data_IF_007523730060
#
_entry.id   IF_007523730060
#
_cell.length_a   1.000
_cell.length_b   1.000
_cell.length_c   1.000
_cell.angle_alpha   90.00
_cell.angle_beta   90.00
_cell.angle_gamma   90.00
#
_symmetry.space_group_name_H-M   'P 1'
#
loop_
_entity.id
_entity.type
_entity.pdbx_description
1 polymer ?
#
# COMPACT_ATOMS: atom_id res chain seq x y z
N UNK A 1 -10.91 -37.44 17.07
CA UNK A 1 -10.30 -37.59 18.10
C UNK A 1 -9.09 -37.27 18.37
N UNK A 2 -8.05 -38.18 16.98
CA UNK A 2 -6.68 -38.42 17.14
C UNK A 2 -6.32 -36.89 15.47
N UNK A 3 -7.48 -36.30 14.93
CA UNK A 3 -7.27 -35.42 14.20
C UNK A 3 -7.12 -34.14 15.13
N UNK A 4 -8.10 -34.20 16.21
CA UNK A 4 -7.74 -32.67 17.15
C UNK A 4 -6.63 -33.11 17.52
N UNK A 5 -6.02 -34.36 18.51
CA UNK A 5 -4.69 -34.51 18.53
C UNK A 5 -3.12 -34.53 18.09
N UNK A 6 -3.72 -34.41 16.60
CA UNK A 6 -2.52 -33.73 15.65
C UNK A 6 -2.64 -32.36 15.32
N UNK A 7 -3.58 -31.74 15.41
CA UNK A 7 -3.50 -30.27 15.21
C UNK A 7 -3.07 -29.85 16.49
N UNK A 8 -3.19 -30.11 17.52
CA UNK A 8 -2.79 -29.41 19.06
C UNK A 8 -1.47 -29.73 18.80
N UNK A 9 -0.75 -31.12 18.97
CA UNK A 9 0.74 -31.43 18.47
C UNK A 9 1.31 -30.37 17.39
N UNK A 10 1.02 -30.07 16.30
CA UNK A 10 1.51 -29.54 15.51
C UNK A 10 1.25 -28.10 16.01
N UNK A 11 0.16 -27.38 16.79
CA UNK A 11 0.41 -26.01 17.33
C UNK A 11 1.07 -25.91 18.02
N UNK A 12 1.35 -27.09 19.18
CA UNK A 12 2.29 -27.11 20.06
C UNK A 12 3.70 -26.77 19.54
N UNK A 13 4.27 -27.58 18.58
CA UNK A 13 5.31 -27.51 17.83
C UNK A 13 5.77 -26.31 16.91
N UNK A 14 4.89 -25.34 16.86
CA UNK A 14 5.12 -24.28 16.37
C UNK A 14 5.07 -23.16 17.51
N UNK A 15 4.35 -23.39 18.68
CA UNK A 15 4.23 -22.46 19.70
C UNK A 15 5.89 -22.85 20.65
N UNK A 16 6.61 -23.72 19.92
CA UNK A 16 7.85 -23.82 20.52
C UNK A 16 8.77 -23.12 20.00
N UNK A 17 8.76 -23.02 18.73
CA UNK A 17 9.61 -22.68 17.61
C UNK A 17 9.32 -21.03 18.05
N UNK A 18 8.67 -20.64 17.73
CA UNK A 18 8.22 -19.09 18.04
C UNK A 18 8.99 -18.73 19.59
N UNK A 19 8.29 -19.50 20.67
CA UNK A 19 8.82 -18.73 21.70
C UNK A 19 10.55 -18.52 22.13
N UNK A 20 10.77 -19.70 21.43
CA UNK A 20 12.32 -19.76 21.54
C UNK A 20 13.27 -18.70 20.61
N UNK A 21 12.25 -18.72 19.58
CA UNK A 21 12.91 -17.28 18.75
C UNK A 21 12.42 -16.00 19.02
N UNK A 22 11.83 -16.01 20.08
CA UNK A 22 11.30 -14.70 20.72
C UNK A 22 11.97 -14.21 21.81
N UNK A 23 12.49 -15.43 22.24
CA UNK A 23 13.63 -15.40 23.65
C UNK A 23 14.66 -14.62 22.55
N UNK A 24 15.16 -15.21 21.78
CA UNK A 24 16.53 -14.99 21.13
C UNK A 24 16.61 -13.51 20.83
N UNK A 25 15.36 -12.97 20.33
CA UNK A 25 15.67 -11.82 19.54
C UNK A 25 14.99 -10.64 20.90
N UNK A 26 14.35 -11.21 21.99
CA UNK A 26 14.22 -10.72 23.32
C UNK A 26 15.87 -9.86 23.95
N UNK A 27 16.50 -11.17 24.12
CA UNK A 27 18.14 -10.92 24.42
C UNK A 27 19.11 -10.23 23.68
N UNK A 28 18.67 -10.43 22.47
CA UNK A 28 19.24 -9.29 21.62
C UNK A 28 19.03 -7.62 21.84
N UNK A 29 17.72 -7.35 22.35
CA UNK A 29 16.91 -6.51 22.17
C UNK A 29 17.81 -5.65 23.43
N UNK A 30 17.97 -6.48 24.73
CA UNK A 30 18.20 -6.38 25.81
C UNK A 30 20.15 -6.13 25.82
N UNK A 31 20.62 -6.55 25.58
CA UNK A 31 21.93 -6.68 24.62
C UNK A 31 22.47 -5.64 24.05
N UNK A 32 21.51 -4.79 23.54
CA UNK A 32 21.49 -3.84 22.37
C UNK A 32 21.61 -4.11 21.04
N UNK A 33 21.97 -5.60 21.02
CA UNK A 33 22.67 -5.61 19.63
C UNK A 33 22.22 -6.22 19.21
N UNK A 34 21.44 -4.82 18.08
CA UNK A 34 20.92 -4.62 16.87
C UNK A 34 21.21 -4.98 15.35
N UNK A 35 21.89 -5.93 15.56
CA UNK A 35 23.03 -6.42 14.15
C UNK A 35 21.94 -6.98 13.02
N UNK A 36 22.77 -7.43 12.19
CA UNK A 36 22.12 -8.41 10.51
C UNK A 36 21.44 -9.85 11.24
N UNK A 37 22.12 -10.11 12.31
CA UNK A 37 21.38 -11.25 13.17
C UNK A 37 20.07 -10.98 13.66
N UNK A 38 20.05 -10.10 14.39
CA UNK A 38 18.69 -9.49 14.94
C UNK A 38 17.65 -9.13 13.47
N UNK A 39 18.25 -8.78 12.43
CA UNK A 39 16.89 -8.40 11.22
C UNK A 39 16.56 -9.80 10.49
N UNK A 40 17.76 -10.96 10.83
CA UNK A 40 17.47 -12.17 10.19
C UNK A 40 16.18 -13.09 11.08
N UNK A 41 16.73 -12.52 12.57
CA UNK A 41 15.52 -13.27 13.24
C UNK A 41 14.12 -12.46 13.43
N UNK A 42 13.96 -11.19 13.18
CA UNK A 42 12.98 -10.58 13.39
C UNK A 42 12.02 -10.58 12.12
N UNK A 43 13.23 -10.80 10.95
CA UNK A 43 11.96 -11.35 9.72
C UNK A 43 11.39 -12.71 9.55
N UNK A 44 12.54 -13.69 10.34
CA UNK A 44 11.63 -14.87 10.21
C UNK A 44 9.97 -14.57 10.98
N UNK A 45 10.05 -14.12 12.11
CA UNK A 45 8.85 -13.49 13.29
C UNK A 45 7.66 -13.17 11.88
N UNK A 46 8.40 -11.75 10.96
CA UNK A 46 7.49 -10.88 11.09
C UNK A 46 6.80 -11.65 9.78
N UNK A 47 7.37 -12.32 8.71
CA UNK A 47 6.99 -13.17 7.86
C UNK A 47 5.66 -13.81 7.63
N UNK A 48 5.93 -14.21 9.18
CA UNK A 48 4.58 -15.44 9.48
C UNK A 48 3.50 -14.25 10.36
N UNK A 49 3.98 -13.26 10.89
CA UNK A 49 3.14 -12.58 11.97
C UNK A 49 2.95 -10.95 11.75
N UNK A 50 2.48 -10.01 10.76
CA UNK A 50 2.98 -8.80 10.24
C UNK A 50 2.70 -7.74 11.43
N UNK A 51 1.88 -8.03 12.16
CA UNK A 51 0.58 -7.38 12.94
C UNK A 51 1.60 -7.38 14.07
N UNK A 52 2.81 -7.63 14.62
CA UNK A 52 3.66 -6.89 15.92
C UNK A 52 4.60 -5.56 15.57
N UNK A 53 3.29 -4.75 15.81
CA UNK A 53 3.84 -3.47 15.52
C UNK A 53 5.26 -3.13 16.22
N UNK A 54 5.39 -3.22 17.55
CA UNK A 54 6.27 -3.06 18.39
C UNK A 54 7.81 -3.88 18.00
N UNK A 55 7.78 -4.92 17.05
CA UNK A 55 9.15 -5.99 16.16
C UNK A 55 9.50 -4.76 15.03
N UNK A 56 8.36 -4.58 14.16
CA UNK A 56 8.83 -3.15 13.73
C UNK A 56 9.55 -2.22 13.77
N UNK A 57 8.85 -1.52 15.25
CA UNK A 57 9.28 -0.39 15.65
C UNK A 57 10.62 -0.68 15.21
N UNK A 58 10.83 -1.25 16.59
CA UNK A 58 12.58 -1.66 17.15
C UNK A 58 13.14 -1.95 15.88
N UNK A 59 12.88 -2.79 14.74
CA UNK A 59 13.70 -3.04 13.88
C UNK A 59 14.01 -1.64 12.65
N UNK A 60 13.04 -0.81 12.60
CA UNK A 60 13.36 0.34 12.35
C UNK A 60 14.22 1.43 12.68
N UNK A 61 14.53 0.91 13.85
CA UNK A 61 15.48 2.16 14.70
C UNK A 61 16.55 0.96 14.52
N UNK A 62 16.82 0.04 14.53
CA UNK A 62 18.16 -0.53 14.53
C UNK A 62 18.36 -0.29 12.83
N UNK A 63 17.72 -0.19 11.37
CA UNK A 63 17.74 0.16 10.77
C UNK A 63 18.64 1.48 10.26
N UNK A 64 17.66 2.42 10.73
CA UNK A 64 18.20 3.40 11.17
C UNK A 64 19.54 4.09 11.63
N UNK A 65 20.20 3.29 12.79
CA UNK A 65 21.51 3.57 13.15
C UNK A 65 22.33 2.69 12.06
N UNK A 66 22.24 1.88 11.24
CA UNK A 66 22.71 0.98 10.55
C UNK A 66 23.22 2.06 9.50
N UNK A 67 21.71 2.66 8.76
CA UNK A 67 21.77 4.07 7.62
C UNK A 67 23.11 4.79 8.16
N UNK A 68 22.61 5.32 9.41
CA UNK A 68 23.59 6.67 9.75
C UNK A 68 24.80 6.47 10.13
N UNK A 69 25.48 4.84 10.02
CA UNK A 69 26.89 4.65 9.96
C UNK A 69 27.71 5.08 8.84
N UNK A 70 28.21 6.04 8.52
CA UNK A 70 29.34 6.36 7.44
C UNK A 70 30.10 5.82 7.87
N UNK A 71 30.61 4.35 7.29
CA UNK A 71 32.44 3.77 7.42
C UNK A 71 33.18 3.98 6.66
N UNK A 72 33.39 5.28 6.32
CA UNK A 72 34.83 5.63 5.49
C UNK A 72 34.90 5.72 3.86
N UNK A 73 33.13 5.18 3.70
CA UNK A 73 32.67 5.38 2.77
C UNK A 73 32.10 6.22 1.80
N UNK A 74 32.30 5.91 0.60
CA UNK A 74 31.73 7.44 -0.75
C UNK A 74 30.58 7.28 -0.68
N UNK A 75 29.54 8.64 -0.59
CA UNK A 75 28.70 8.50 -0.76
C UNK A 75 27.15 7.48 -1.76
N UNK A 76 28.55 7.19 -3.08
CA UNK A 76 28.19 6.26 -3.84
C UNK A 76 27.77 4.73 -2.81
N UNK A 77 28.71 4.23 -2.65
CA UNK A 77 28.76 3.12 -1.37
C UNK A 77 27.84 3.22 -0.44
N UNK A 78 27.69 4.62 -0.11
CA UNK A 78 26.44 4.34 0.92
C UNK A 78 24.74 4.39 0.38
N UNK A 79 24.81 5.27 -0.52
CA UNK A 79 23.65 4.96 -1.24
C UNK A 79 23.45 3.65 -1.66
N UNK A 80 24.73 2.47 -2.17
CA UNK A 80 24.45 0.94 -2.40
C UNK A 80 23.89 0.55 -1.44
N UNK A 81 24.44 0.49 0.05
CA UNK A 81 24.25 -0.30 0.83
C UNK A 81 23.01 0.30 1.63
N UNK A 82 22.88 1.37 1.73
CA UNK A 82 21.22 1.53 2.16
C UNK A 82 19.89 1.20 1.26
N UNK A 83 20.56 1.64 -0.19
CA UNK A 83 19.41 1.06 -0.96
C UNK A 83 19.17 -0.78 -0.98
N UNK A 84 20.70 -1.42 -0.27
CA UNK A 84 20.18 -2.62 -0.34
C UNK A 84 19.80 -2.97 1.17
N UNK A 85 19.67 -2.73 2.14
CA UNK A 85 19.20 -2.41 3.25
C UNK A 85 17.64 -2.18 2.60
N UNK A 86 17.52 -1.43 1.78
CA UNK A 86 15.59 -1.14 1.98
C UNK A 86 15.00 -2.34 1.00
N UNK A 87 15.84 -2.75 -0.04
CA UNK A 87 15.15 -3.69 -0.93
C UNK A 87 14.84 -4.94 0.21
N UNK A 88 16.01 -5.16 0.84
CA UNK A 88 15.79 -6.78 2.16
C UNK A 88 14.52 -6.18 2.63
N UNK A 89 13.86 -4.90 3.26
CA UNK A 89 12.74 -4.82 3.88
C UNK A 89 11.51 -4.53 2.64
N UNK A 90 12.16 -4.32 1.76
CA UNK A 90 10.60 -4.07 0.95
C UNK A 90 10.19 -5.31 0.63
N UNK A 91 11.09 -6.70 -0.15
CA UNK A 91 10.75 -8.20 -0.03
C UNK A 91 9.96 -8.53 1.29
N UNK A 92 10.62 -8.34 2.41
CA UNK A 92 9.93 -8.79 4.14
C UNK A 92 8.65 -8.35 4.20
N UNK A 93 8.50 -7.13 3.16
CA UNK A 93 7.01 -6.75 3.19
C UNK A 93 6.49 -7.20 2.12
N UNK A 94 6.66 -7.56 1.40
CA UNK A 94 6.06 -8.65 0.35
C UNK A 94 5.77 -10.06 1.33
N UNK A 95 6.18 -10.63 1.72
CA UNK A 95 6.28 -11.57 2.34
C UNK A 95 5.18 -11.85 3.34
N UNK A 96 5.56 -10.44 4.02
CA UNK A 96 4.60 -10.40 5.04
C UNK A 96 3.01 -9.92 4.56
N UNK A 97 2.85 -8.97 3.44
CA UNK A 97 1.48 -8.99 3.08
C UNK A 97 0.81 -10.25 2.11
N UNK A 98 1.49 -11.17 1.84
CA UNK A 98 1.32 -12.28 1.48
C UNK A 98 0.47 -13.60 2.31
N UNK A 99 1.10 -12.92 3.58
CA UNK A 99 0.32 -14.13 4.66
C UNK A 99 -0.46 -12.92 5.49
N UNK A 100 -0.56 -11.49 5.49
CA UNK A 100 -2.09 -10.80 5.46
C UNK A 100 -1.87 -9.50 4.90
N UNK A 101 -2.59 -9.49 3.71
CA UNK A 101 -2.53 -8.79 3.26
C UNK A 101 -3.55 -7.03 3.24
N UNK A 102 -3.71 -6.63 4.77
CA UNK A 102 -4.57 -6.05 5.81
C UNK A 102 -3.46 -5.69 6.64
N UNK A 103 -2.46 -5.77 7.05
CA UNK A 103 -1.52 -5.22 7.48
C UNK A 103 -1.08 -3.78 8.12
N UNK A 104 -1.78 -3.67 8.73
CA UNK A 104 -1.52 -1.85 8.72
C UNK A 104 0.32 -1.35 8.96
N UNK A 105 0.24 -2.44 9.40
CA UNK A 105 2.07 -2.42 10.01
C UNK A 105 2.91 -3.03 9.07
N UNK A 106 2.72 -3.63 8.45
CA UNK A 106 3.66 -3.83 6.76
C UNK A 106 3.51 -3.21 6.03
N UNK A 107 2.13 -2.54 5.22
CA UNK A 107 2.18 -1.63 4.51
C UNK A 107 2.65 -0.13 4.76
N UNK A 108 2.36 0.25 6.59
CA UNK A 108 3.54 1.10 6.68
C UNK A 108 5.27 1.15 7.21
N UNK A 109 5.57 -0.38 7.24
CA UNK A 109 6.93 -0.35 7.28
C UNK A 109 7.03 -0.27 5.43
N UNK A 110 6.12 -0.68 4.78
CA UNK A 110 6.70 -0.95 3.22
C UNK A 110 7.15 0.51 3.01
N UNK A 111 6.06 1.35 3.16
CA UNK A 111 6.32 2.89 2.49
C UNK A 111 7.51 3.45 3.49
N UNK A 112 7.68 3.16 5.10
CA UNK A 112 8.61 3.75 5.05
C UNK A 112 10.43 3.33 4.65
N UNK A 113 10.26 2.15 4.21
CA UNK A 113 11.83 1.73 3.59
C UNK A 113 11.63 2.31 2.04
N UNK A 114 10.69 2.17 1.44
CA UNK A 114 10.17 2.85 0.10
C UNK A 114 11.12 4.62 0.28
N UNK A 115 10.34 5.48 0.82
CA UNK A 115 10.57 6.50 1.48
C UNK A 115 12.19 6.33 1.56
N UNK A 116 12.71 5.91 2.10
CA UNK A 116 14.20 6.20 2.47
C UNK A 116 15.14 5.81 1.75
N UNK A 117 14.84 4.79 0.21
CA UNK A 117 15.20 4.13 -0.97
C UNK A 117 16.05 5.55 -1.27
N UNK A 118 17.61 5.18 -1.94
CA UNK A 118 18.10 6.63 -2.48
C UNK A 118 17.69 6.09 -3.77
N UNK A 119 17.35 5.19 -4.64
CA UNK A 119 17.45 4.78 -5.47
C UNK A 119 16.00 4.60 -5.92
N UNK A 120 14.77 4.89 -5.26
CA UNK A 120 13.62 4.19 -5.29
C UNK A 120 12.76 4.14 -6.55
N UNK A 121 12.30 2.81 -7.19
CA UNK A 121 11.53 2.70 -8.18
C UNK A 121 10.11 2.79 -8.39
N UNK A 122 9.67 4.07 -8.72
CA UNK A 122 7.98 4.52 -8.42
C UNK A 122 7.08 3.50 -8.94
N UNK A 123 7.50 2.89 -10.41
CA UNK A 123 6.96 2.33 -11.74
C UNK A 123 6.82 0.92 -10.78
N UNK A 124 8.05 0.19 -10.49
CA UNK A 124 7.80 -0.97 -9.79
C UNK A 124 7.03 -0.95 -8.57
N UNK A 125 6.77 0.34 -7.88
CA UNK A 125 6.24 0.05 -6.82
C UNK A 125 4.67 0.17 -6.86
N UNK A 126 3.81 1.04 -8.12
CA UNK A 126 2.84 1.08 -7.93
C UNK A 126 2.27 0.24 -8.91
N UNK A 127 3.54 -0.88 -9.61
CA UNK A 127 2.92 -2.23 -10.16
C UNK A 127 2.75 -3.24 -9.14
N UNK A 128 3.46 -3.65 -8.03
CA UNK A 128 3.16 -4.18 -6.70
C UNK A 128 1.53 -3.52 -6.06
N UNK A 129 1.21 -2.80 -6.25
CA UNK A 129 0.23 -2.06 -5.94
C UNK A 129 -0.82 -2.64 -6.93
N UNK A 130 -0.70 -2.61 -7.98
CA UNK A 130 -1.69 -3.26 -8.89
C UNK A 130 -1.88 -4.64 -8.94
N UNK A 131 -0.98 -5.32 -8.38
CA UNK A 131 -0.68 -6.69 -7.84
C UNK A 131 -1.55 -7.00 -7.10
N UNK A 132 -1.23 -6.40 -6.03
CA UNK A 132 -2.39 -6.16 -4.28
C UNK A 132 -3.67 -5.97 -4.81
N UNK A 133 -3.57 -4.87 -5.57
CA UNK A 133 -5.41 -4.62 -6.13
C UNK A 133 -6.27 -5.60 -7.27
N UNK A 134 -5.06 -5.99 -7.93
CA UNK A 134 -5.89 -7.65 -8.30
C UNK A 134 -6.38 -8.46 -7.53
N UNK A 135 -5.52 -8.68 -6.48
CA UNK A 135 -5.98 -10.16 -5.01
C UNK A 135 -7.38 -9.13 -4.84
N UNK A 136 -6.99 -8.05 -4.11
CA UNK A 136 -8.66 -7.97 -3.14
C UNK A 136 -8.87 -6.03 -4.11
N UNK A 137 -9.48 -6.01 -4.82
CA UNK A 137 -9.53 -4.58 -5.41
C UNK A 137 -10.47 -3.27 -4.87
N UNK A 138 -10.53 -4.01 -3.38
CA UNK A 138 -11.12 -3.31 -2.02
C UNK A 138 -10.52 -3.19 -1.25
N UNK A 139 -8.63 -3.61 -1.25
CA UNK A 139 -7.90 -3.51 -0.30
C UNK A 139 -7.76 -2.19 0.16
N UNK A 140 -7.99 -1.29 0.77
CA UNK A 140 -7.74 -0.08 1.11
C UNK A 140 -6.55 0.61 1.33
N UNK A 141 -5.51 -0.23 2.26
CA UNK A 141 -4.31 0.27 2.43
C UNK A 141 -3.57 0.29 1.11
N UNK A 142 -3.64 -1.35 -0.17
CA UNK A 142 -3.09 -0.99 -1.00
C UNK A 142 -3.18 0.49 -1.91
N UNK A 143 -4.54 1.12 -2.00
CA UNK A 143 -4.93 2.06 -2.32
C UNK A 143 -4.47 3.03 -1.58
N UNK A 144 -4.18 3.56 -0.51
CA UNK A 144 -3.59 4.28 0.56
C UNK A 144 -2.29 4.32 0.30
N UNK A 145 -1.80 3.21 0.42
CA UNK A 145 -0.58 2.93 -0.10
C UNK A 145 0.15 3.49 -1.66
N UNK A 146 -0.31 3.33 -2.60
CA UNK A 146 -0.67 3.57 -3.72
C UNK A 146 -0.57 5.48 -4.00
N UNK A 147 -1.52 6.19 -3.30
CA UNK A 147 -1.60 7.65 -3.02
C UNK A 147 -0.12 8.04 -2.06
N UNK A 148 0.60 7.63 -1.70
CA UNK A 148 1.43 7.82 -0.56
C UNK A 148 2.52 7.76 -1.80
N UNK A 149 2.78 7.09 -2.66
CA UNK A 149 3.33 6.29 -3.61
C UNK A 149 3.85 7.64 -4.42
N UNK A 150 2.16 8.17 -4.91
CA UNK A 150 2.40 8.74 -6.50
C UNK A 150 2.21 10.42 -5.32
N UNK A 151 1.66 10.73 -4.82
CA UNK A 151 2.43 11.95 -3.89
C UNK A 151 4.00 12.45 -3.34
N UNK A 152 4.98 11.32 -2.92
CA UNK A 152 6.01 11.03 -2.58
C UNK A 152 6.84 11.59 -4.03
N UNK A 153 6.29 10.63 -5.37
CA UNK A 153 6.72 10.84 -6.38
C UNK A 153 6.65 11.89 -7.28
N UNK A 154 5.77 12.59 -6.38
CA UNK A 154 4.90 14.02 -7.46
C UNK A 154 4.25 13.87 -8.42
N UNK A 155 3.53 12.34 -8.85
CA UNK A 155 2.92 12.10 -10.22
C UNK A 155 1.84 13.13 -9.97
N UNK A 156 1.40 12.96 -11.37
CA UNK A 156 0.37 14.40 -11.43
C UNK A 156 -1.31 13.00 -11.26
N UNK A 157 -1.88 14.09 -11.55
CA UNK A 157 -3.85 13.49 -11.42
C UNK A 157 -4.07 12.95 -12.50
N UNK A 158 -3.49 13.15 -13.53
CA UNK A 158 -3.74 12.33 -14.58
C UNK A 158 -3.20 10.88 -15.04
N UNK A 159 -2.22 10.74 -14.28
CA UNK A 159 -2.05 9.27 -13.73
C UNK A 159 -2.42 8.29 -12.29
N UNK A 160 -3.44 9.16 -12.03
CA UNK A 160 -4.38 8.56 -11.03
C UNK A 160 -5.58 8.53 -11.64
N UNK A 161 -6.32 8.97 -12.61
CA UNK A 161 -7.37 9.04 -13.55
C UNK A 161 -6.75 8.18 -14.32
N UNK A 162 -5.86 8.15 -15.36
CA UNK A 162 -5.48 6.35 -16.10
C UNK A 162 -5.35 5.30 -15.26
N UNK A 163 -5.21 5.53 -13.98
CA UNK A 163 -5.25 4.35 -12.87
C UNK A 163 -6.17 3.48 -12.75
N UNK A 164 -7.15 4.94 -12.74
CA UNK A 164 -8.75 4.42 -12.08
C UNK A 164 -9.28 4.03 -13.11
N UNK A 165 -8.97 4.83 -14.60
CA UNK A 165 -9.39 3.74 -15.87
C UNK A 165 -8.77 2.35 -16.30
N UNK A 166 -8.22 1.78 -15.77
CA UNK A 166 -7.47 0.83 -16.29
C UNK A 166 -8.46 0.01 -15.22
N UNK A 167 -8.21 0.32 -13.85
CA UNK A 167 -8.92 -0.61 -12.71
C UNK A 167 -10.78 -1.01 -13.10
N UNK A 168 -11.68 0.01 -13.61
CA UNK A 168 -12.64 0.42 -14.01
C UNK A 168 -12.95 -0.51 -15.19
N UNK A 169 -11.89 -0.75 -16.55
CA UNK A 169 -12.13 -1.69 -17.28
C UNK A 169 -11.60 -2.89 -17.15
N UNK A 170 -11.17 -3.13 -16.10
CA UNK A 170 -11.31 -4.57 -15.48
C UNK A 170 -12.71 -4.79 -14.56
N UNK A 171 -13.27 -4.13 -13.83
CA UNK A 171 -13.87 -4.40 -12.73
C UNK A 171 -15.17 -2.77 -13.11
N UNK A 172 -16.08 -3.03 -13.46
CA UNK A 172 -16.64 -1.92 -13.46
C UNK A 172 -17.61 -1.54 -12.05
N UNK A 173 -17.41 -2.64 -11.62
CA UNK A 173 -18.12 -2.11 -9.89
C UNK A 173 -17.06 -1.34 -9.05
N UNK A 174 -16.08 -1.35 -8.91
CA UNK A 174 -15.00 -1.23 -8.16
C UNK A 174 -14.98 0.30 -8.04
N UNK A 175 -16.09 0.27 -6.54
CA UNK A 175 -16.26 1.19 -5.70
C UNK A 175 -14.44 2.25 -5.80
N UNK A 176 -13.79 1.66 -5.15
CA UNK A 176 -12.26 2.50 -4.92
C UNK A 176 -11.88 3.19 -6.20
N UNK A 177 -11.79 2.38 -7.30
CA UNK A 177 -11.47 2.89 -8.48
C UNK A 177 -12.20 4.25 -8.76
N UNK A 178 -13.67 4.57 -8.45
CA UNK A 178 -14.57 5.64 -9.18
C UNK A 178 -14.25 6.58 -7.81
N UNK A 179 -13.69 6.43 -6.32
CA UNK A 179 -13.72 7.20 -5.60
C UNK A 179 -12.31 8.12 -6.09
N UNK A 180 -11.62 7.31 -6.18
CA UNK A 180 -10.34 7.96 -6.70
C UNK A 180 -9.93 8.39 -7.81
N UNK A 181 -10.95 8.44 -8.95
CA UNK A 181 -11.38 8.96 -10.01
C UNK A 181 -11.72 10.75 -9.77
N UNK A 182 -12.93 9.98 -9.25
CA UNK A 182 -13.33 11.37 -8.91
C UNK A 182 -12.89 12.45 -7.52
N UNK A 183 -11.57 12.23 -6.83
CA UNK A 183 -11.19 12.89 -6.33
C UNK A 183 -10.36 13.53 -7.07
N UNK A 184 -9.28 12.89 -8.14
CA UNK A 184 -8.19 13.11 -8.87
C UNK A 184 -8.81 14.01 -10.24
N UNK A 185 -10.07 13.77 -10.49
CA UNK A 185 -10.59 14.44 -12.34
C UNK A 185 -10.60 15.82 -12.22
N UNK A 186 -11.33 16.32 -10.67
CA UNK A 186 -11.37 18.03 -11.02
C UNK A 186 -10.08 18.33 -10.99
N UNK A 187 -8.57 17.94 -10.56
CA UNK A 187 -7.27 18.54 -11.06
C UNK A 187 -6.63 18.37 -12.74
N UNK A 188 -7.86 17.79 -12.97
CA UNK A 188 -6.98 17.33 -14.84
C UNK A 188 -8.06 17.86 -15.81
N UNK A 189 -9.67 17.51 -15.78
CA UNK A 189 -10.40 18.70 -15.75
C UNK A 189 -11.20 19.84 -15.34
N UNK A 190 -10.61 20.66 -14.90
CA UNK A 190 -11.56 21.37 -13.79
C UNK A 190 -12.54 22.63 -15.07
N UNK A 191 -13.44 22.74 -14.30
CA UNK A 191 -14.51 23.56 -14.88
C UNK A 191 -13.63 25.20 -14.80
N UNK A 192 -13.79 26.09 -15.69
CA UNK A 192 -13.13 27.48 -15.79
C UNK A 192 -13.73 28.97 -15.45
N UNK A 193 -15.48 28.16 -16.34
CA UNK A 193 -16.38 28.97 -16.82
C UNK A 193 -17.47 28.83 -15.99
N UNK A 194 -18.22 27.92 -15.57
CA UNK A 194 -19.23 27.86 -14.52
C UNK A 194 -19.30 27.72 -13.30
N UNK A 195 -17.84 27.25 -12.55
CA UNK A 195 -17.48 27.11 -11.23
C UNK A 195 -17.99 25.85 -11.11
N UNK A 196 -17.90 24.98 -11.68
CA UNK A 196 -18.08 23.78 -11.31
C UNK A 196 -16.64 23.08 -10.85
N UNK A 197 -16.94 22.07 -10.55
CA UNK A 197 -15.56 21.35 -10.42
C UNK A 197 -14.94 20.13 -11.30
N UNK A 198 -15.87 20.22 -12.44
CA UNK A 198 -15.30 19.05 -13.66
C UNK A 198 -15.65 20.31 -14.76
N UNK A 199 -15.54 19.82 -15.87
CA UNK A 199 -15.75 20.77 -16.68
C UNK A 199 -16.90 20.06 -17.84
N UNK A 200 -17.79 20.83 -18.35
CA UNK A 200 -19.19 19.71 -18.90
C UNK A 200 -18.69 19.04 -19.98
N UNK A 201 -17.59 18.95 -20.76
CA UNK A 201 -17.44 17.74 -21.42
C UNK A 201 -16.54 16.76 -20.83
N UNK A 202 -15.83 16.89 -19.58
CA UNK A 202 -15.55 15.56 -18.78
C UNK A 202 -16.78 15.26 -18.12
N UNK A 203 -17.88 16.40 -17.71
CA UNK A 203 -18.75 15.26 -17.08
C UNK A 203 -19.95 14.40 -18.20
N UNK A 204 -20.02 14.95 -19.33
CA UNK A 204 -20.77 13.90 -20.44
C UNK A 204 -20.31 12.39 -20.74
N UNK A 205 -18.66 12.51 -20.65
CA UNK A 205 -17.95 11.24 -20.88
C UNK A 205 -17.98 10.48 -19.93
N UNK A 206 -18.36 11.02 -18.31
CA UNK A 206 -18.31 10.48 -17.19
C UNK A 206 -19.45 9.71 -17.02
N UNK A 207 -20.64 10.06 -17.67
CA UNK A 207 -21.86 9.80 -17.79
C UNK A 207 -22.26 8.79 -18.51
N UNK A 208 -21.68 8.95 -19.35
CA UNK A 208 -21.20 7.82 -20.70
C UNK A 208 -21.23 6.64 -20.10
N UNK A 209 -19.98 6.90 -19.14
CA UNK A 209 -19.17 5.79 -18.63
C UNK A 209 -19.87 5.34 -17.61
N UNK A 210 -20.46 5.55 -16.50
CA UNK A 210 -21.44 4.90 -15.74
C UNK A 210 -22.92 4.37 -16.19
N UNK A 211 -23.16 5.12 -17.10
CA UNK A 211 -24.59 4.33 -17.97
C UNK A 211 -24.25 3.17 -18.97
N UNK A 212 -23.30 3.04 -19.31
CA UNK A 212 -22.73 1.82 -19.59
C UNK A 212 -22.84 1.04 -18.79
N UNK A 213 -21.87 0.57 -17.38
CA UNK A 213 -21.71 0.08 -16.40
C UNK A 213 -23.45 -0.06 -15.90
N UNK A 214 -24.08 0.78 -15.44
CA UNK A 214 -25.85 0.51 -15.15
C UNK A 214 -26.68 -0.36 -16.27
N UNK A 215 -25.69 -0.43 -17.28
CA UNK A 215 -26.76 -1.25 -18.06
C UNK A 215 -26.03 -3.12 -17.86
N UNK A 216 -25.12 -3.33 -17.48
CA UNK A 216 -24.62 -4.60 -17.30
C UNK A 216 -24.68 -4.87 -16.05
N UNK A 217 -24.83 -4.30 -15.01
CA UNK A 217 -24.74 -4.87 -13.59
C UNK A 217 -25.54 -3.86 -12.47
N UNK A 218 -27.03 -3.71 -12.47
CA UNK A 218 -27.86 -2.83 -12.71
C UNK A 218 -27.87 -2.37 -10.64
N UNK A 219 -27.40 -3.70 -10.02
CA UNK A 219 -27.94 -3.92 -8.67
C UNK A 219 -26.23 -3.33 -8.29
N UNK A 220 -25.19 -3.26 -8.66
CA UNK A 220 -24.31 -2.47 -7.84
C UNK A 220 -24.32 -0.89 -8.00
N UNK A 221 -24.05 -0.94 -6.30
CA UNK A 221 -24.11 0.61 -5.98
C UNK A 221 -23.15 1.26 -6.22
N UNK A 222 -22.27 1.11 -6.41
CA UNK A 222 -20.72 1.76 -6.97
C UNK A 222 -21.10 2.98 -8.11
N UNK A 223 -21.04 2.39 -9.27
CA UNK A 223 -21.74 3.08 -10.11
C UNK A 223 -22.77 4.34 -10.39
N UNK A 224 -23.62 3.53 -9.48
CA UNK A 224 -24.69 4.70 -8.87
C UNK A 224 -24.21 5.65 -7.68
N UNK A 225 -23.53 5.26 -7.02
CA UNK A 225 -22.42 6.74 -5.96
C UNK A 225 -22.17 7.35 -7.07
N UNK A 226 -21.16 6.81 -7.62
CA UNK A 226 -20.14 8.18 -8.94
C UNK A 226 -21.32 8.61 -9.32
N UNK A 227 -22.11 8.63 -10.03
CA UNK A 227 -23.49 8.93 -10.82
C UNK A 227 -23.93 10.26 -9.68
N UNK A 228 -24.62 9.95 -8.94
CA UNK A 228 -24.83 10.96 -7.58
C UNK A 228 -23.78 12.05 -7.41
N UNK A 229 -22.17 11.99 -7.23
CA UNK A 229 -21.49 12.89 -7.20
C UNK A 229 -21.50 13.95 -8.47
N UNK A 230 -21.41 12.74 -9.68
CA UNK A 230 -21.43 13.72 -11.06
C UNK A 230 -22.88 14.72 -11.02
N UNK A 231 -24.13 14.34 -10.74
CA UNK A 231 -24.76 15.10 -10.45
C UNK A 231 -24.66 16.77 -9.67
N UNK A 232 -23.97 15.85 -8.08
CA UNK A 232 -23.55 17.27 -7.54
C UNK A 232 -22.78 18.00 -8.22
N UNK A 233 -21.93 18.11 -8.77
CA UNK A 233 -21.00 18.29 -9.44
C UNK A 233 -21.71 19.50 -10.75
N UNK A 234 -22.38 18.66 -11.04
CA UNK A 234 -23.33 19.54 -12.49
C UNK A 234 -24.87 20.62 -11.61
N UNK A 235 -24.78 20.66 -10.70
CA UNK A 235 -25.80 21.31 -9.16
C UNK A 235 -25.72 22.00 -9.03
N UNK A 236 -24.15 22.07 -8.05
CA UNK A 236 -23.59 22.79 -7.43
C UNK A 236 -23.50 23.88 -8.06
N UNK A 237 -24.37 24.47 -7.62
CA UNK A 237 -24.37 26.63 -7.89
C UNK A 237 -23.36 26.94 -6.83
N UNK A 238 -22.09 27.03 -6.96
CA UNK A 238 -20.82 27.38 -6.72
C UNK A 238 -20.79 28.83 -6.78
N UNK A 239 -22.21 29.50 -6.89
CA UNK A 239 -22.09 30.92 -6.63
C UNK A 239 -21.82 31.19 -5.16
N UNK A 240 -20.83 31.18 -4.21
CA UNK A 240 -21.01 32.45 -3.17
C UNK A 240 -19.63 33.11 -3.28
#
# INVERSE_FOLDING_TARGET
>A
EEERAAIEAELAKKLRILTALLEKIQKKIDSQELDDEFLALTAQVLRKSPNIQTLFNIRRDALLKMMEKKEEESDEEWKARVGQLCNVELSLCVEALKKDCKSYTAWFHRFWAFERHPNRDVSAEIKNCDLALTVDQRNFHAWDHLRSVARLAQLGSQEAVDFSTKRLTHDVSNYSAYHYRATELPNVRPDTVHGMKINIEALKEEIALVNGCGATEPKDQSPWRYALWLLDQATSDHRK
#
